data_IF_067627027661
#
_entry.id   IF_067627027661
#
_cell.length_a   1.000
_cell.length_b   1.000
_cell.length_c   1.000
_cell.angle_alpha   90.00
_cell.angle_beta   90.00
_cell.angle_gamma   90.00
#
_symmetry.space_group_name_H-M   'P 1'
#
loop_
_entity.id
_entity.type
_entity.pdbx_description
1 polymer ?
#
# COMPACT_ATOMS: atom_id res chain seq x y z
N UNK A 1 23.19 6.35 11.23
CA UNK A 1 22.45 5.48 10.50
C UNK A 1 21.20 5.57 10.59
N UNK A 2 20.47 6.23 9.55
CA UNK A 2 19.21 6.40 10.14
C UNK A 2 18.24 5.05 10.10
N UNK A 3 18.23 4.49 11.36
CA UNK A 3 17.47 2.92 10.93
C UNK A 3 16.15 2.97 11.02
N UNK A 4 15.16 3.84 10.03
CA UNK A 4 13.60 3.46 9.79
C UNK A 4 13.67 2.67 8.80
N UNK A 5 12.53 1.44 9.09
CA UNK A 5 12.46 0.53 8.11
C UNK A 5 11.88 1.38 6.50
N UNK A 6 12.00 0.37 5.66
CA UNK A 6 12.02 1.27 4.65
C UNK A 6 10.71 0.72 4.22
N UNK A 7 9.95 -0.11 4.79
CA UNK A 7 8.75 -0.97 4.40
C UNK A 7 7.89 -0.99 5.81
N UNK A 8 6.25 -0.46 5.74
CA UNK A 8 5.17 -0.51 7.04
C UNK A 8 4.34 -1.39 6.11
N UNK A 9 3.66 -1.83 7.50
CA UNK A 9 2.37 -2.39 7.09
C UNK A 9 1.41 -1.63 8.38
N UNK A 10 0.01 -1.48 7.99
CA UNK A 10 -0.87 -0.63 9.09
C UNK A 10 -1.39 -1.62 10.02
N UNK A 11 -1.27 -1.55 11.42
CA UNK A 11 -1.67 -2.88 12.48
C UNK A 11 -2.96 -3.33 11.85
N UNK A 12 -4.24 -2.32 11.54
CA UNK A 12 -5.34 -2.92 11.21
C UNK A 12 -4.96 -3.77 9.54
N UNK A 13 -4.18 -3.58 9.14
CA UNK A 13 -4.31 -4.39 7.89
C UNK A 13 -4.74 -3.73 6.44
N UNK A 14 -4.21 -4.05 5.82
CA UNK A 14 -4.86 -4.00 4.78
C UNK A 14 -3.93 -2.73 3.72
N UNK A 15 -3.56 -1.52 4.50
CA UNK A 15 -2.00 -1.11 3.79
C UNK A 15 -1.01 -1.18 4.14
N UNK A 16 -0.17 -1.50 3.19
CA UNK A 16 1.33 -1.36 2.78
C UNK A 16 2.12 -0.20 2.43
N UNK A 17 3.17 0.52 3.31
CA UNK A 17 3.69 1.58 2.83
C UNK A 17 5.47 1.68 2.38
N UNK A 18 5.57 1.33 1.74
CA UNK A 18 7.34 1.96 1.54
C UNK A 18 7.90 3.25 1.04
N UNK A 19 8.86 3.81 2.01
CA UNK A 19 9.63 5.20 2.12
C UNK A 19 10.62 4.89 0.83
N UNK A 20 10.69 6.05 -0.15
CA UNK A 20 11.50 6.42 -0.68
C UNK A 20 11.91 7.84 -1.59
N UNK A 21 13.26 7.79 -0.36
CA UNK A 21 13.36 9.34 -0.04
C UNK A 21 12.26 10.37 0.48
N UNK A 22 11.74 10.97 -0.37
CA UNK A 22 11.16 12.18 0.33
C UNK A 22 9.41 11.48 0.03
N UNK A 23 9.53 10.47 -0.58
CA UNK A 23 7.94 10.13 -0.97
C UNK A 23 7.78 8.70 -0.49
N UNK A 24 6.43 8.56 -0.35
CA UNK A 24 5.99 7.22 0.17
C UNK A 24 4.78 6.43 -0.97
N UNK A 25 5.44 5.14 -1.14
CA UNK A 25 4.34 4.54 -2.06
C UNK A 25 3.40 3.85 -1.09
N UNK A 26 2.09 4.05 -1.30
CA UNK A 26 1.29 3.24 -0.36
C UNK A 26 -0.03 2.68 -1.39
N UNK A 27 0.08 1.09 -0.75
CA UNK A 27 -0.37 -0.05 -0.99
C UNK A 27 -2.19 -0.30 -0.63
N UNK A 28 -3.16 -0.03 -1.31
CA UNK A 28 -4.26 -0.21 -0.46
C UNK A 28 -4.63 -1.95 -0.71
N UNK A 29 -5.23 -2.38 0.21
CA UNK A 29 -6.06 -3.95 -0.17
C UNK A 29 -7.18 -3.99 0.02
N UNK A 30 -7.78 -2.96 0.64
CA UNK A 30 -9.28 -2.61 0.81
C UNK A 30 -10.37 -3.39 -0.20
N UNK A 31 -10.81 -4.19 -0.30
CA UNK A 31 -11.78 -4.61 -1.53
C UNK A 31 -12.99 -3.44 -1.69
N UNK A 32 -13.23 -2.88 -1.36
CA UNK A 32 -14.09 -1.93 -1.72
C UNK A 32 -13.37 -0.38 -2.54
N UNK A 33 -12.03 -0.36 -2.12
CA UNK A 33 -11.00 0.89 -2.20
C UNK A 33 -9.70 0.34 -2.75
N UNK A 34 -9.01 -0.39 -3.80
CA UNK A 34 -8.22 -0.99 -4.13
C UNK A 34 -7.29 -0.09 -5.03
N UNK A 35 -6.17 0.28 -4.43
CA UNK A 35 -5.06 1.30 -4.99
C UNK A 35 -3.77 1.01 -4.66
N UNK A 36 -2.72 1.59 -5.38
CA UNK A 36 -1.49 2.12 -5.51
C UNK A 36 -1.60 3.39 -6.04
N UNK A 37 -0.80 4.35 -4.57
CA UNK A 37 -0.45 5.96 -4.61
C UNK A 37 0.86 5.92 -4.14
N UNK A 38 1.60 7.21 -4.82
CA UNK A 38 2.46 7.91 -4.34
C UNK A 38 2.47 8.83 -3.86
N UNK A 39 2.90 9.41 -2.70
CA UNK A 39 2.63 10.87 -2.34
C UNK A 39 3.99 11.36 -1.71
N UNK A 40 3.91 12.69 -1.01
CA UNK A 40 4.97 13.33 0.14
C UNK A 40 5.37 12.00 0.66
N UNK A 41 6.80 11.86 1.67
CA UNK A 41 6.28 11.21 2.89
C UNK A 41 6.32 12.06 3.59
N UNK A 42 5.59 11.94 4.92
CA UNK A 42 5.07 13.05 6.28
C UNK A 42 5.47 11.78 7.23
N UNK A 43 6.59 12.35 8.18
CA UNK A 43 6.35 11.04 9.37
C UNK A 43 5.33 10.88 10.16
N UNK A 44 4.65 12.37 9.84
CA UNK A 44 3.15 11.96 10.51
C UNK A 44 2.42 11.17 9.71
N UNK A 45 2.04 10.72 9.11
CA UNK A 45 1.57 9.09 8.06
C UNK A 45 1.77 8.17 8.76
N UNK A 46 2.79 8.05 9.14
CA UNK A 46 3.47 6.37 9.59
C UNK A 46 3.23 6.24 11.35
N UNK A 47 3.07 7.72 11.54
CA UNK A 47 2.61 7.58 13.63
C UNK A 47 1.17 7.69 13.49
N UNK A 48 0.37 8.38 12.45
CA UNK A 48 -0.75 8.55 12.68
C UNK A 48 -1.68 7.33 12.04
N UNK A 49 -0.83 6.40 11.61
CA UNK A 49 -1.90 5.11 11.23
C UNK A 49 -1.42 3.65 11.76
N UNK A 50 -0.55 3.97 13.19
CA UNK A 50 0.17 2.78 13.66
C UNK A 50 0.57 1.56 12.74
N UNK A 51 1.56 1.95 12.20
CA UNK A 51 2.12 1.14 10.95
C UNK A 51 3.48 0.47 12.06
N UNK A 52 3.50 -0.44 11.50
CA UNK A 52 4.92 -1.53 11.80
C UNK A 52 5.17 -1.77 10.72
N UNK A 53 7.01 -2.34 11.57
CA UNK A 53 7.89 -2.65 10.02
C UNK A 53 7.05 -4.03 9.56
N UNK A 54 7.31 -4.24 7.98
CA UNK A 54 7.58 -5.06 7.77
C UNK A 54 8.82 -5.44 6.43
N UNK A 55 8.47 -6.43 5.79
CA UNK A 55 9.54 -6.73 4.92
C UNK A 55 9.35 -6.53 3.51
N UNK A 56 10.15 -6.77 2.45
CA UNK A 56 10.19 -6.31 1.07
C UNK A 56 8.95 -7.21 0.63
N UNK A 57 9.08 -8.62 0.84
CA UNK A 57 8.76 -9.61 0.25
C UNK A 57 6.98 -9.15 0.50
N UNK A 58 6.44 -8.83 1.77
CA UNK A 58 5.72 -8.60 2.29
C UNK A 58 4.61 -7.48 1.35
N UNK A 59 5.70 -6.36 1.16
CA UNK A 59 5.34 -5.21 0.52
C UNK A 59 4.45 -6.06 -0.87
N UNK A 60 5.77 -6.24 -1.42
CA UNK A 60 5.72 -7.09 -3.47
C UNK A 60 4.60 -8.00 -3.24
N UNK A 61 3.90 -8.83 -2.23
CA UNK A 61 3.09 -9.42 -2.15
C UNK A 61 1.74 -8.58 -2.12
N UNK A 62 1.65 -7.99 -1.15
CA UNK A 62 0.55 -6.56 -1.11
C UNK A 62 0.24 -5.98 -2.51
N UNK A 63 1.77 -6.00 -3.18
CA UNK A 63 1.08 -4.58 -4.57
C UNK A 63 1.14 -5.64 -5.43
N UNK A 64 1.14 -7.12 -5.92
CA UNK A 64 0.91 -7.85 -6.83
C UNK A 64 -0.88 -8.38 -6.49
N UNK A 65 -0.75 -8.21 -5.13
CA UNK A 65 -2.44 -8.51 -5.04
C UNK A 65 -3.82 -7.54 -5.54
N UNK A 66 -3.24 -6.18 -5.29
CA UNK A 66 -4.14 -5.05 -5.36
C UNK A 66 -3.50 -4.72 -6.95
N UNK A 67 -2.96 -5.07 -8.05
CA UNK A 67 -2.66 -4.89 -9.14
C UNK A 67 -3.66 -6.28 -9.85
N UNK A 68 -3.74 -7.41 -8.98
CA UNK A 68 -4.55 -8.33 -9.74
C UNK A 68 -6.26 -7.69 -9.76
N UNK A 69 -6.44 -7.42 -8.34
CA UNK A 69 -7.78 -6.93 -8.09
C UNK A 69 -8.58 -5.82 -9.06
N UNK A 70 -7.13 -5.09 -9.38
CA UNK A 70 -7.88 -4.13 -10.07
C UNK A 70 -7.59 -4.43 -11.79
N UNK A 71 -7.23 -4.89 -12.21
CA UNK A 71 -7.33 -5.86 -13.50
C UNK A 71 -8.51 -6.55 -13.73
N UNK A 72 -8.98 -7.55 -12.40
CA UNK A 72 -10.02 -8.26 -12.42
C UNK A 72 -10.95 -7.48 -12.59
N UNK A 73 -11.71 -6.37 -12.03
CA UNK A 73 -12.19 -4.70 -11.91
C UNK A 73 -12.54 -4.56 -13.01
N UNK A 74 -11.48 -4.23 -14.09
CA UNK A 74 -11.51 -3.47 -15.12
C UNK A 74 -12.18 -4.81 -16.18
N UNK A 75 -12.17 -5.97 -16.06
CA UNK A 75 -13.03 -6.91 -16.78
C UNK A 75 -14.59 -7.17 -16.24
N UNK A 76 -15.00 -6.52 -14.75
CA UNK A 76 -15.76 -6.61 -14.34
C UNK A 76 -17.60 -6.08 -14.41
N UNK A 77 -16.94 -4.50 -15.12
CA UNK A 77 -18.13 -3.87 -14.46
C UNK A 77 -18.69 -3.56 -16.25
N UNK A 78 -18.02 -3.85 -17.44
CA UNK A 78 -18.24 -3.36 -18.51
C UNK A 78 -19.78 -4.47 -19.46
N UNK A 79 -20.29 -5.75 -18.37
CA UNK A 79 -21.29 -5.84 -19.08
C UNK A 79 -22.37 -6.41 -18.56
N UNK A 80 -22.79 -5.07 -18.01
CA UNK A 80 -24.65 -4.51 -17.82
C UNK A 80 -24.71 -3.18 -18.13
N UNK A 81 -24.96 -3.33 -19.39
CA UNK A 81 -25.70 -2.53 -20.55
C UNK A 81 -26.49 -3.69 -21.47
#
# INVERSE_FOLDING_TARGET
MNTNPAFFKSKGGGQYFKREGDRVKIVCLYEFNPSVERTTYDDKLISALECIPCDEASFNSAQDQVIRILQLSDGGWAQRA
#
